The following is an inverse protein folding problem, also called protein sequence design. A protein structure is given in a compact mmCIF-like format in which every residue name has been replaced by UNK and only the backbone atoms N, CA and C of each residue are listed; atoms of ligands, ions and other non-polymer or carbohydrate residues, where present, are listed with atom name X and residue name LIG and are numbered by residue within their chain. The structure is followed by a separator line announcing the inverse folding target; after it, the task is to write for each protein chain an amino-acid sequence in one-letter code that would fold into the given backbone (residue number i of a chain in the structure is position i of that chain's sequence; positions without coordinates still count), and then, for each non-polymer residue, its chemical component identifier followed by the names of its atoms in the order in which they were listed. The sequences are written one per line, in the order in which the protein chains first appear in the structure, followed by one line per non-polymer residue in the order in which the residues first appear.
data_IF_539709002251
#
_entry.id   IF_539709002251
#
_cell.length_a   1.000
_cell.length_b   1.000
_cell.length_c   1.000
_cell.angle_alpha   90.00
_cell.angle_beta   90.00
_cell.angle_gamma   90.00
#
_symmetry.space_group_name_H-M   'P 1'
#
loop_
_entity.id
_entity.type
_entity.pdbx_description
1 polymer ?
#
# COMPACT_ATOMS: atom_id res chain seq x y z
N UNK A 1 -0.30 10.42 46.44
CA UNK A 1 -1.24 9.69 45.60
C UNK A 1 -1.32 10.02 44.17
N UNK A 2 -0.66 8.86 43.55
CA UNK A 2 -0.61 9.40 42.01
C UNK A 2 -1.69 9.46 41.22
N UNK A 3 -1.73 10.42 40.76
CA UNK A 3 -3.70 10.75 39.70
C UNK A 3 -3.90 9.75 38.82
N UNK A 4 -5.14 9.14 38.95
CA UNK A 4 -5.53 8.17 37.92
C UNK A 4 -5.74 8.86 36.81
N UNK A 5 -5.96 9.79 35.90
CA UNK A 5 -5.82 10.04 35.08
C UNK A 5 -3.67 9.79 34.33
N UNK A 6 -3.26 9.83 35.40
CA UNK A 6 -1.50 9.72 34.81
C UNK A 6 -1.47 8.65 34.88
N UNK A 7 -2.07 7.33 35.29
CA UNK A 7 -2.08 6.22 35.48
C UNK A 7 -2.37 5.78 34.27
N UNK A 8 -3.14 6.21 33.75
CA UNK A 8 -4.02 5.78 32.70
C UNK A 8 -2.98 6.20 31.22
N UNK A 9 -2.45 7.36 30.93
CA UNK A 9 -1.88 8.41 30.08
C UNK A 9 -0.50 6.99 29.87
N UNK A 10 0.29 6.95 30.90
CA UNK A 10 1.60 6.48 31.83
C UNK A 10 1.43 5.27 30.94
N UNK A 11 -0.09 4.08 31.18
CA UNK A 11 -0.58 2.59 30.52
C UNK A 11 -0.60 2.79 28.79
N UNK A 12 -1.44 3.85 28.55
CA UNK A 12 -1.90 3.92 27.02
C UNK A 12 -0.30 4.32 25.92
N UNK A 13 0.66 4.99 27.18
CA UNK A 13 2.21 5.03 25.77
C UNK A 13 2.75 3.82 26.06
N UNK A 14 2.59 2.80 27.10
CA UNK A 14 3.38 2.30 26.87
C UNK A 14 2.91 0.75 25.87
N UNK A 15 1.58 0.99 26.28
CA UNK A 15 0.54 -0.10 25.12
C UNK A 15 1.47 0.21 23.11
N UNK A 16 1.54 1.85 23.32
CA UNK A 16 1.70 2.11 21.52
C UNK A 16 3.00 2.03 21.49
N UNK A 17 3.96 1.53 22.18
CA UNK A 17 5.45 1.45 21.59
C UNK A 17 5.86 -0.16 21.23
N UNK A 18 4.89 -1.09 21.16
CA UNK A 18 5.32 -2.74 21.19
C UNK A 18 4.71 -3.49 19.57
N UNK A 19 3.69 -2.19 18.87
CA UNK A 19 3.77 -2.68 17.76
C UNK A 19 4.68 -2.75 16.92
N UNK A 20 4.92 -3.68 16.15
CA UNK A 20 6.00 -3.29 14.83
C UNK A 20 5.40 -4.80 14.40
N UNK A 21 5.26 -3.99 13.20
CA UNK A 21 4.69 -4.89 11.78
C UNK A 21 6.16 -5.00 10.82
N UNK A 22 7.10 -5.83 10.92
CA UNK A 22 8.07 -6.12 9.81
C UNK A 22 7.73 -7.49 9.39
N UNK A 23 8.51 -7.77 8.13
CA UNK A 23 8.19 -9.17 7.13
C UNK A 23 8.84 -10.30 7.91
N UNK A 24 8.76 -11.57 7.75
CA UNK A 24 9.42 -12.54 8.62
C UNK A 24 10.72 -12.15 8.01
N UNK A 25 11.39 -12.90 8.85
CA UNK A 25 13.30 -13.30 8.14
C UNK A 25 13.26 -14.22 7.26
N UNK A 26 14.15 -14.44 6.67
CA UNK A 26 14.44 -15.14 5.45
C UNK A 26 15.23 -15.95 6.08
N UNK A 27 14.20 -17.20 5.62
CA UNK A 27 14.88 -18.46 6.67
C UNK A 27 16.07 -19.06 5.38
N UNK A 28 16.34 -18.83 4.34
CA UNK A 28 17.65 -19.14 3.22
C UNK A 28 18.16 -17.71 3.20
N UNK A 29 19.06 -17.67 2.60
CA UNK A 29 20.43 -16.81 1.53
C UNK A 29 19.55 -16.40 0.64
N UNK A 30 18.68 -17.32 -0.38
CA UNK A 30 18.54 -16.80 -1.50
C UNK A 30 17.23 -17.58 -1.90
N UNK A 31 16.12 -16.82 -2.09
CA UNK A 31 14.69 -17.40 -2.68
C UNK A 31 14.17 -15.81 -3.53
N UNK A 32 14.40 -16.16 -5.06
CA UNK A 32 14.30 -15.61 -6.15
C UNK A 32 12.44 -15.90 -6.19
N UNK A 33 11.70 -15.10 -6.40
CA UNK A 33 9.96 -15.54 -6.49
C UNK A 33 9.74 -16.07 -7.53
N UNK A 34 9.27 -16.91 -8.13
CA UNK A 34 8.94 -17.58 -9.50
C UNK A 34 6.92 -17.69 -9.93
N UNK A 35 7.05 -16.31 -10.73
CA UNK A 35 5.73 -16.06 -10.74
C UNK A 35 5.22 -17.23 -12.06
N UNK A 36 5.89 -18.58 -11.92
CA UNK A 36 5.69 -19.04 -13.39
C UNK A 36 4.58 -20.52 -12.86
N UNK A 37 5.04 -20.95 -11.56
CA UNK A 37 4.16 -21.99 -10.76
C UNK A 37 3.07 -21.31 -10.21
N UNK A 38 1.62 -22.21 -10.76
CA UNK A 38 0.79 -21.88 -10.12
C UNK A 38 0.28 -21.99 -9.31
N UNK A 39 0.90 -22.13 -8.11
CA UNK A 39 0.46 -22.94 -6.39
C UNK A 39 0.56 -21.65 -5.27
N UNK A 40 -0.51 -21.27 -4.65
CA UNK A 40 -1.28 -20.28 -4.23
C UNK A 40 -0.51 -20.53 -3.22
N UNK A 41 0.73 -20.01 -2.38
CA UNK A 41 0.94 -20.24 -0.78
C UNK A 41 0.94 -18.13 -0.40
N UNK A 42 1.32 -17.89 0.45
CA UNK A 42 1.66 -16.81 1.55
C UNK A 42 2.91 -16.32 0.88
N UNK A 43 2.72 -15.58 -0.08
CA UNK A 43 4.07 -15.64 -0.93
C UNK A 43 4.08 -15.88 -2.56
N UNK A 44 5.22 -16.26 -2.97
CA UNK A 44 5.48 -17.22 -4.25
C UNK A 44 6.53 -18.02 -4.07
N UNK A 45 6.72 -18.94 -4.66
CA UNK A 45 7.41 -20.28 -4.95
C UNK A 45 8.63 -19.50 -5.23
N UNK A 46 9.55 -20.46 -4.46
CA UNK A 46 10.97 -20.20 -5.18
C UNK A 46 11.65 -20.39 -6.10
N UNK A 47 12.33 -19.79 -7.59
CA UNK A 47 13.02 -20.44 -8.50
C UNK A 47 13.93 -21.33 -8.14
N UNK A 48 14.49 -22.37 -8.43
CA UNK A 48 15.54 -23.55 -8.97
C UNK A 48 16.86 -22.08 -8.75
N UNK A 49 17.41 -22.90 -7.86
CA UNK A 49 19.23 -22.43 -7.88
C UNK A 49 19.84 -22.01 -9.28
N UNK A 50 19.52 -22.79 -9.71
CA UNK A 50 19.67 -23.28 -11.34
C UNK A 50 19.53 -22.38 -12.37
N UNK A 51 18.57 -21.86 -11.94
CA UNK A 51 17.77 -20.76 -13.06
C UNK A 51 17.83 -19.19 -12.26
N UNK A 52 18.89 -18.85 -11.55
CA UNK A 52 18.92 -17.64 -10.44
C UNK A 52 20.22 -17.06 -11.35
N UNK A 53 20.16 -15.41 -11.89
CA UNK A 53 21.22 -14.91 -12.53
C UNK A 53 21.06 -13.35 -11.72
N UNK A 54 22.58 -13.48 -11.88
CA UNK A 54 22.60 -12.12 -11.33
C UNK A 54 22.01 -10.62 -11.78
N UNK A 55 20.93 -10.81 -13.08
CA UNK A 55 19.78 -9.80 -13.00
C UNK A 55 18.67 -9.93 -12.11
N UNK A 56 18.32 -11.39 -11.37
CA UNK A 56 17.22 -11.90 -10.11
C UNK A 56 17.45 -10.61 -9.20
N UNK A 57 18.81 -9.94 -9.01
CA UNK A 57 19.36 -9.49 -7.74
C UNK A 57 19.80 -8.23 -7.59
N UNK A 58 19.82 -7.48 -9.24
CA UNK A 58 19.43 -6.04 -9.49
C UNK A 58 18.81 -5.54 -10.08
N UNK A 59 18.23 -3.86 -8.87
CA UNK A 59 16.85 -3.02 -9.75
C UNK A 59 17.88 -2.44 -10.18
N UNK A 60 17.54 -2.20 -11.72
CA UNK A 60 18.12 -0.85 -12.86
C UNK A 60 16.96 0.20 -12.63
N UNK A 61 15.65 -0.24 -12.63
CA UNK A 61 14.44 0.80 -12.92
C UNK A 61 14.40 2.24 -12.13
N UNK A 62 14.83 2.04 -11.28
CA UNK A 62 14.87 3.44 -10.13
C UNK A 62 15.66 4.16 -10.31
N UNK A 63 17.10 3.85 -11.37
CA UNK A 63 18.27 4.83 -11.16
C UNK A 63 17.82 5.85 -12.50
N UNK A 64 17.03 6.01 -12.92
CA UNK A 64 16.10 6.79 -14.00
C UNK A 64 15.72 7.83 -13.10
N UNK A 65 15.60 9.43 -13.15
CA UNK A 65 14.42 10.34 -12.68
C UNK A 65 13.46 10.17 -13.75
N UNK A 66 12.12 10.14 -12.96
CA UNK A 66 10.96 10.14 -14.03
C UNK A 66 10.11 11.44 -14.39
N UNK A 67 10.14 12.01 -15.16
CA UNK A 67 9.85 13.16 -15.70
C UNK A 67 8.12 13.00 -16.23
N UNK A 68 7.56 13.20 -15.46
CA UNK A 68 5.79 13.88 -16.46
C UNK A 68 5.49 15.29 -16.70
N UNK A 69 5.40 15.35 -18.26
CA UNK A 69 5.11 17.17 -18.63
C UNK A 69 3.61 16.87 -18.81
N UNK A 70 2.91 16.54 -18.30
CA UNK A 70 1.20 16.32 -18.08
C UNK A 70 0.43 15.87 -19.92
N UNK A 71 1.20 15.21 -20.69
CA UNK A 71 0.60 14.48 -22.07
C UNK A 71 0.02 13.18 -22.06
N UNK A 72 0.31 12.76 -20.82
CA UNK A 72 -0.13 11.22 -20.14
C UNK A 72 -0.35 11.36 -18.51
N UNK A 73 -0.85 10.16 -17.97
CA UNK A 73 -0.96 10.03 -16.75
C UNK A 73 0.61 9.83 -16.13
N UNK A 74 0.37 10.27 -15.35
CA UNK A 74 1.89 9.97 -14.14
C UNK A 74 1.57 8.47 -13.63
N UNK A 75 3.16 7.86 -13.83
CA UNK A 75 3.36 6.68 -13.54
C UNK A 75 4.92 6.51 -12.52
N UNK A 76 4.94 5.74 -11.66
CA UNK A 76 5.38 5.91 -10.59
C UNK A 76 6.06 3.99 -10.33
N UNK A 77 7.07 4.29 -10.47
CA UNK A 77 8.24 3.63 -9.60
C UNK A 77 8.75 2.91 -8.43
N UNK A 78 8.38 2.52 -7.84
CA UNK A 78 8.73 2.27 -6.14
C UNK A 78 9.37 0.75 -5.92
N UNK A 79 10.29 0.97 -5.28
CA UNK A 79 10.51 0.07 -4.26
C UNK A 79 10.67 0.16 -2.69
N UNK A 80 9.67 -1.34 -2.11
CA UNK A 80 9.63 -1.47 -0.31
C UNK A 80 10.56 -2.79 -0.51
N UNK A 81 10.67 -2.59 1.35
CA UNK A 81 11.70 -3.16 2.11
C UNK A 81 10.48 -4.65 2.00
N UNK A 82 9.01 -4.47 1.92
CA UNK A 82 8.33 -5.90 1.67
C UNK A 82 7.98 -6.27 0.40
N UNK A 83 7.90 -7.72 0.59
CA UNK A 83 7.93 -8.66 -0.70
C UNK A 83 6.67 -8.27 -0.99
N UNK A 84 5.60 -8.00 0.07
CA UNK A 84 4.04 -7.64 -0.90
C UNK A 84 3.65 -6.60 -0.15
N UNK A 85 4.27 -4.97 -0.39
CA UNK A 85 3.62 -3.81 0.30
C UNK A 85 2.44 -3.15 0.03
N UNK A 86 1.66 -3.62 -0.77
CA UNK A 86 0.79 -3.52 -1.77
C UNK A 86 0.72 -1.86 -1.92
N UNK A 87 -0.56 -0.95 -2.34
CA UNK A 87 -0.50 0.38 -2.39
C UNK A 87 -2.18 0.36 -2.78
N UNK A 88 -2.35 1.48 -1.81
CA UNK A 88 -3.50 1.98 -1.25
C UNK A 88 -3.79 3.99 -1.71
N UNK A 89 -4.55 4.04 -2.84
CA UNK A 89 -5.00 5.51 -2.94
C UNK A 89 -5.84 5.54 -2.22
N UNK A 90 -5.53 6.81 -1.06
CA UNK A 90 -6.57 7.83 -0.33
C UNK A 90 -8.18 7.86 -0.67
N UNK A 91 -8.04 8.62 -2.31
CA UNK A 91 -8.66 9.07 -2.85
C UNK A 91 -9.40 7.93 -3.69
N UNK A 92 -9.06 6.79 -3.86
CA UNK A 92 -9.95 5.99 -4.96
C UNK A 92 -10.61 5.11 -3.48
N UNK A 93 -9.63 4.43 -2.42
CA UNK A 93 -10.57 3.81 -1.28
C UNK A 93 -11.19 4.66 -0.69
N UNK A 94 -11.49 5.84 -1.07
CA UNK A 94 -12.77 6.64 -0.39
C UNK A 94 -13.78 6.92 -1.09
N UNK A 95 -13.53 7.38 -2.04
CA UNK A 95 -14.52 7.75 -3.34
C UNK A 95 -14.90 7.27 -4.24
N UNK A 96 -14.18 5.82 -4.60
CA UNK A 96 -14.21 4.79 -5.77
C UNK A 96 -14.13 3.84 -5.13
N UNK A 97 -14.48 3.17 -3.82
CA UNK A 97 -14.54 2.19 -3.74
C UNK A 97 -16.01 1.18 -4.15
N UNK A 98 -15.49 -0.06 -4.42
CA UNK A 98 -16.36 -0.86 -4.49
C UNK A 98 -16.66 -2.06 -3.59
N UNK A 99 -18.18 -2.18 -2.91
CA UNK A 99 -19.27 -1.34 -2.50
C UNK A 99 -18.95 -0.10 -2.43
N UNK A 100 -19.61 0.83 -2.41
CA UNK A 100 -19.39 2.61 -2.22
C UNK A 100 -19.52 2.47 -0.85
N UNK A 101 -18.35 3.51 0.16
CA UNK A 101 -19.20 4.01 1.30
C UNK A 101 -20.25 5.05 1.12
N UNK A 102 -20.71 4.44 2.70
CA UNK A 102 -21.87 5.67 2.67
C UNK A 102 -21.80 7.16 2.53
N UNK A 103 -22.74 8.09 1.96
CA UNK A 103 -22.29 9.35 1.72
C UNK A 103 -22.72 10.10 3.10
N UNK A 104 -23.54 9.37 3.97
CA UNK A 104 -23.12 10.18 5.29
C UNK A 104 -22.04 10.26 6.28
N UNK A 105 -21.51 9.46 6.19
CA UNK A 105 -20.03 9.12 6.91
C UNK A 105 -19.11 10.02 5.70
N UNK A 106 -18.74 9.71 4.64
CA UNK A 106 -17.82 10.95 4.17
C UNK A 106 -18.46 12.77 3.91
N UNK A 107 -19.91 13.07 3.97
CA UNK A 107 -20.58 14.47 4.07
C UNK A 107 -19.91 14.79 5.81
N UNK A 108 -19.93 13.53 6.78
CA UNK A 108 -19.65 13.95 8.24
C UNK A 108 -17.84 14.28 8.44
N UNK A 109 -17.56 13.22 8.05
CA UNK A 109 -16.07 12.99 7.97
C UNK A 109 -15.26 14.00 7.18
N UNK A 110 -15.38 14.41 6.38
CA UNK A 110 -14.70 15.76 5.76
C UNK A 110 -15.12 16.98 5.95
N UNK A 111 -16.67 16.70 6.32
CA UNK A 111 -17.24 18.07 6.77
C UNK A 111 -17.38 18.57 5.20
N UNK A 112 -18.27 18.08 3.76
CA UNK A 112 -17.98 18.53 2.55
C UNK A 112 -19.93 18.26 2.40
N UNK A 113 -20.64 19.38 1.97
CA UNK A 113 -21.81 18.73 1.35
C UNK A 113 -22.07 17.47 0.29
N UNK A 114 -22.97 16.91 0.13
CA UNK A 114 -23.77 15.84 -0.82
C UNK A 114 -23.02 16.24 -1.96
N UNK A 115 -23.52 17.05 -2.63
CA UNK A 115 -23.26 17.71 -4.13
C UNK A 115 -21.98 17.57 -4.15
N UNK A 116 -20.82 18.34 -3.07
CA UNK A 116 -19.45 18.12 -3.57
C UNK A 116 -18.96 16.57 -3.50
N UNK A 117 -19.52 15.68 -2.56
CA UNK A 117 -19.09 14.34 -2.58
C UNK A 117 -19.17 13.46 -4.03
N UNK A 118 -20.70 13.46 -4.26
CA UNK A 118 -20.77 12.85 -5.89
C UNK A 118 -19.82 14.14 -6.91
N UNK A 119 -19.35 15.20 -6.54
CA UNK A 119 -18.47 15.69 -7.65
C UNK A 119 -17.20 14.61 -7.57
N UNK A 120 -16.75 14.81 -6.59
CA UNK A 120 -15.36 13.89 -6.70
C UNK A 120 -15.60 12.78 -6.62
N UNK A 121 -16.32 11.74 -6.45
CA UNK A 121 -16.87 10.24 -7.00
C UNK A 121 -16.59 10.78 -8.35
N UNK A 122 -17.77 11.43 -9.21
CA UNK A 122 -17.42 11.75 -10.47
C UNK A 122 -16.18 11.89 -11.08
N UNK A 123 -15.31 12.79 -10.41
CA UNK A 123 -14.19 13.21 -11.27
C UNK A 123 -12.87 11.61 -10.47
N UNK A 124 -13.49 10.71 -10.13
CA UNK A 124 -12.58 9.52 -9.84
C UNK A 124 -13.10 8.77 -10.85
N UNK A 125 -14.38 8.83 -10.81
CA UNK A 125 -15.01 7.57 -11.80
C UNK A 125 -14.56 7.70 -13.49
N UNK A 126 -14.57 9.38 -13.39
CA UNK A 126 -13.94 9.36 -15.36
C UNK A 126 -12.85 9.17 -15.58
N UNK A 127 -11.65 9.17 -14.73
CA UNK A 127 -10.50 8.71 -14.68
C UNK A 127 -10.11 7.21 -14.46
N UNK A 128 -11.07 6.06 -14.82
CA UNK A 128 -10.83 4.87 -14.83
C UNK A 128 -10.12 4.51 -16.36
N UNK A 129 -8.68 4.47 -16.56
CA UNK A 129 -7.79 4.07 -17.52
C UNK A 129 -6.67 3.85 -16.50
N UNK A 130 -6.72 2.94 -15.56
CA UNK A 130 -5.76 2.20 -15.02
C UNK A 130 -5.26 0.74 -15.98
N UNK A 131 -4.62 0.75 -16.75
CA UNK A 131 -4.66 -0.59 -17.54
C UNK A 131 -3.22 -1.09 -17.30
#
# INVERSE_FOLDING_TARGET
MMNSRIIITIGFSYIISSIRAYDPDALQDLCVADKSHGTKLNGFPCKETSNITSSDLFVAGISKPAKNNGKSPASVLSAFNSQLPGTVSVAAMLFAAEPALPEDVLTKTFQLGSKMVDKIKDMLATKKSFK
#
